data_IF_927270819944
#
_entry.id   IF_927270819944
#
_cell.length_a   1.000
_cell.length_b   1.000
_cell.length_c   1.000
_cell.angle_alpha   90.00
_cell.angle_beta   90.00
_cell.angle_gamma   90.00
#
_symmetry.space_group_name_H-M   'P 1'
#
loop_
_entity.id
_entity.type
_entity.pdbx_description
1 polymer ?
#
# COMPACT_ATOMS: atom_id res chain seq x y z
N UNK A 1 -25.24 33.59 6.45
CA UNK A 1 -24.24 32.98 6.68
C UNK A 1 -23.83 31.86 6.04
N UNK A 2 -22.23 32.39 5.95
CA UNK A 2 -21.20 31.62 4.91
C UNK A 2 -20.13 30.40 6.11
N UNK A 3 -20.87 29.14 6.03
CA UNK A 3 -19.94 28.67 6.81
C UNK A 3 -18.21 28.50 6.01
N UNK A 4 -17.34 28.98 6.80
CA UNK A 4 -16.30 28.92 6.18
C UNK A 4 -15.72 27.38 6.68
N UNK A 5 -15.52 26.43 5.57
CA UNK A 5 -15.22 25.30 5.37
C UNK A 5 -13.63 25.70 6.16
N UNK A 6 -13.48 24.49 7.02
CA UNK A 6 -11.98 24.47 8.06
C UNK A 6 -10.97 23.68 6.87
N UNK A 7 -10.31 23.97 6.13
CA UNK A 7 -9.30 23.09 5.29
C UNK A 7 -8.03 23.24 6.02
N UNK A 8 -8.10 21.64 7.06
CA UNK A 8 -6.69 21.59 7.79
C UNK A 8 -6.12 20.69 6.48
N UNK A 9 -4.96 20.86 6.15
CA UNK A 9 -3.73 20.87 5.20
C UNK A 9 -3.29 19.35 6.54
N UNK A 10 -3.23 18.07 5.47
CA UNK A 10 -2.64 16.90 5.73
C UNK A 10 -1.27 16.93 5.67
N UNK A 11 -0.48 16.41 7.23
CA UNK A 11 1.09 16.94 6.70
C UNK A 11 1.40 15.35 5.84
N UNK A 12 2.48 15.68 4.81
CA UNK A 12 3.26 14.65 4.37
C UNK A 12 4.19 14.10 4.82
N UNK A 13 4.27 13.26 5.26
CA UNK A 13 5.90 12.37 5.55
C UNK A 13 6.29 10.70 4.63
N UNK A 14 7.75 11.52 4.07
CA UNK A 14 7.94 10.55 3.15
C UNK A 14 8.78 9.21 4.23
N UNK A 15 8.35 8.05 4.33
CA UNK A 15 8.71 6.84 4.57
C UNK A 15 10.47 6.84 4.02
N UNK A 16 10.99 6.73 4.83
CA UNK A 16 12.49 6.60 4.89
C UNK A 16 12.52 4.87 4.42
N UNK A 17 13.30 4.56 2.95
CA UNK A 17 13.69 3.33 2.62
C UNK A 17 15.15 3.46 2.69
N UNK A 18 15.31 2.28 2.94
CA UNK A 18 16.82 2.13 2.78
C UNK A 18 17.45 1.81 0.92
N UNK A 19 18.20 2.73 0.56
CA UNK A 19 19.31 2.50 -0.64
C UNK A 19 19.33 0.95 -0.62
N UNK A 20 19.23 0.68 -1.85
CA UNK A 20 19.46 -0.64 -2.32
C UNK A 20 19.22 -2.19 -2.62
N UNK A 21 17.68 -1.77 -2.02
CA UNK A 21 16.66 -2.77 -1.48
C UNK A 21 16.09 -2.86 -2.88
N UNK A 22 15.35 -3.88 -2.98
CA UNK A 22 14.62 -5.19 -4.06
C UNK A 22 15.38 -4.98 -5.36
N UNK A 23 17.16 -5.42 -5.23
CA UNK A 23 17.91 -5.91 -5.78
C UNK A 23 17.34 -6.28 -7.52
N UNK A 24 16.83 -7.13 -7.23
CA UNK A 24 15.71 -8.07 -8.57
C UNK A 24 14.77 -7.14 -9.19
N UNK A 25 14.45 -5.90 -8.92
CA UNK A 25 13.49 -4.82 -9.49
C UNK A 25 11.94 -5.50 -9.59
N UNK A 26 11.56 -6.80 -9.22
CA UNK A 26 10.43 -7.38 -9.61
C UNK A 26 9.62 -7.78 -8.03
N UNK A 27 9.47 -7.36 -7.15
CA UNK A 27 9.56 -7.95 -5.60
C UNK A 27 8.95 -6.25 -5.12
N UNK A 28 8.78 -5.37 -5.80
CA UNK A 28 7.96 -3.96 -5.14
C UNK A 28 6.11 -3.95 -4.40
N UNK A 29 5.84 -5.29 -5.06
CA UNK A 29 4.08 -5.54 -4.12
C UNK A 29 4.71 -5.95 -2.91
N UNK A 30 6.11 -6.73 -2.91
CA UNK A 30 5.71 -7.87 -1.47
C UNK A 30 6.66 -6.51 -0.68
N UNK A 31 7.51 -5.51 -1.25
CA UNK A 31 8.34 -4.53 -0.15
C UNK A 31 6.50 -3.51 -0.11
N UNK A 32 5.92 -3.19 -0.14
CA UNK A 32 5.19 -2.50 0.09
C UNK A 32 4.09 -3.25 0.94
N UNK A 33 3.56 -4.36 0.49
CA UNK A 33 2.94 -5.09 1.72
C UNK A 33 3.43 -5.10 3.09
N UNK A 34 4.64 -5.69 3.12
CA UNK A 34 5.46 -5.75 4.19
C UNK A 34 5.54 -4.62 5.06
N UNK A 35 6.12 -3.14 4.44
CA UNK A 35 6.12 -2.10 4.61
C UNK A 35 4.63 -1.63 5.52
N UNK A 36 3.38 -2.26 4.59
CA UNK A 36 2.59 -1.66 5.82
C UNK A 36 1.90 -2.31 6.78
N UNK A 37 2.49 -4.02 6.24
CA UNK A 37 2.26 -4.97 8.00
C UNK A 37 2.98 -3.97 8.89
N UNK A 38 4.44 -4.10 8.38
CA UNK A 38 5.44 -3.26 9.93
C UNK A 38 5.13 -1.60 10.55
N UNK A 39 4.56 -0.87 9.21
CA UNK A 39 3.73 -0.03 9.85
C UNK A 39 2.41 -0.10 10.80
N UNK A 40 1.95 -0.63 10.38
CA UNK A 40 0.33 -1.31 11.26
C UNK A 40 1.07 -1.77 12.59
N UNK A 41 1.18 -2.71 12.73
CA UNK A 41 2.34 -3.64 13.78
C UNK A 41 3.19 -2.63 14.49
N UNK A 42 3.88 -1.66 14.09
CA UNK A 42 4.77 -1.04 14.62
C UNK A 42 6.12 -1.93 15.49
N UNK A 43 6.23 -3.02 13.91
CA UNK A 43 7.76 -3.39 13.58
C UNK A 43 8.76 -2.71 12.98
N UNK A 44 10.09 -3.42 13.56
CA UNK A 44 11.11 -2.91 12.43
C UNK A 44 11.42 -2.92 10.99
N UNK A 45 11.33 -1.88 10.39
CA UNK A 45 11.56 -1.62 9.10
C UNK A 45 12.95 -2.14 8.51
N UNK A 46 13.70 -2.63 9.45
CA UNK A 46 14.84 -4.04 8.73
C UNK A 46 14.58 -4.76 8.75
N UNK A 47 13.02 -5.67 8.69
CA UNK A 47 12.35 -6.64 7.54
C UNK A 47 12.70 -6.36 5.93
N UNK A 48 11.96 -5.39 5.80
CA UNK A 48 12.46 -4.88 4.60
C UNK A 48 13.79 -4.88 3.74
N UNK A 49 14.39 -6.30 3.69
CA UNK A 49 15.29 -6.44 2.91
C UNK A 49 14.99 -7.92 2.17
N UNK A 50 16.18 -8.41 0.84
CA UNK A 50 15.70 -9.23 -0.02
C UNK A 50 15.52 -10.35 1.01
N UNK A 51 16.63 -11.12 1.73
CA UNK A 51 16.63 -12.07 2.16
C UNK A 51 15.27 -12.28 3.42
N UNK A 52 14.48 -11.48 3.79
CA UNK A 52 13.18 -11.59 4.13
C UNK A 52 11.60 -11.34 3.12
N UNK A 53 12.15 -10.77 2.25
CA UNK A 53 11.15 -10.29 0.87
C UNK A 53 11.01 -11.55 0.50
N UNK A 54 12.34 -12.34 0.20
CA UNK A 54 11.67 -13.64 -0.75
C UNK A 54 11.24 -14.78 0.18
N UNK A 55 11.07 -14.68 1.42
CA UNK A 55 10.03 -15.41 2.30
C UNK A 55 8.49 -15.02 2.32
N UNK A 56 8.59 -13.68 2.64
CA UNK A 56 7.35 -12.93 2.22
C UNK A 56 6.60 -13.57 1.16
N UNK A 57 7.30 -13.46 -0.02
CA UNK A 57 6.74 -13.33 -1.22
C UNK A 57 5.91 -14.43 -1.42
N UNK A 58 6.69 -15.74 -0.73
CA UNK A 58 5.59 -17.35 -0.74
C UNK A 58 4.43 -17.20 0.67
N UNK A 59 4.70 -16.15 1.22
CA UNK A 59 4.27 -16.35 2.25
C UNK A 59 2.61 -15.29 2.48
N UNK A 60 2.81 -14.37 1.67
CA UNK A 60 1.58 -13.50 1.44
C UNK A 60 0.30 -14.38 0.56
N UNK A 61 0.92 -14.63 -0.59
CA UNK A 61 -0.10 -15.16 -1.08
C UNK A 61 -1.11 -16.62 -0.64
N UNK A 62 -0.06 -17.03 0.13
CA UNK A 62 -0.33 -18.21 0.80
C UNK A 62 -1.66 -17.76 2.02
N UNK A 63 -1.36 -16.79 2.68
CA UNK A 63 -2.12 -16.21 3.62
C UNK A 63 -3.48 -15.50 2.69
N UNK A 64 -3.00 -14.92 1.68
CA UNK A 64 -3.91 -13.87 1.26
C UNK A 64 -5.19 -15.40 0.22
N UNK A 65 -4.73 -16.54 0.20
CA UNK A 65 -5.31 -17.63 -0.54
C UNK A 65 -6.01 -18.24 1.15
N UNK A 66 -5.61 -18.43 2.28
CA UNK A 66 -6.90 -19.06 3.48
C UNK A 66 -7.61 -17.50 3.90
N UNK A 67 -6.82 -16.17 3.68
CA UNK A 67 -8.56 -15.20 3.92
C UNK A 67 -9.54 -15.21 2.89
N UNK A 68 -9.59 -15.79 1.84
CA UNK A 68 -10.17 -15.60 0.91
C UNK A 68 -11.49 -17.08 1.21
N UNK A 69 -10.90 -17.59 1.89
CA UNK A 69 -11.94 -19.11 2.41
C UNK A 69 -12.82 -18.33 3.80
N UNK A 70 -11.95 -16.98 4.40
CA UNK A 70 -13.09 -16.67 5.58
C UNK A 70 -14.80 -16.19 5.27
N UNK A 71 -15.66 -16.51 5.59
CA UNK A 71 -17.00 -16.34 5.55
C UNK A 71 -16.94 -14.95 5.27
N UNK A 72 -17.30 -14.26 5.90
CA UNK A 72 -16.88 -13.05 5.83
C UNK A 72 -16.72 -12.01 4.45
N UNK A 73 -15.19 -12.55 4.73
CA UNK A 73 -14.77 -11.91 3.29
C UNK A 73 -15.64 -12.71 1.94
N UNK A 74 -15.61 -13.44 2.24
CA UNK A 74 -16.77 -14.10 0.73
C UNK A 74 -17.37 -13.32 0.53
N UNK A 75 -18.62 -13.23 1.86
CA UNK A 75 -19.65 -12.62 1.73
C UNK A 75 -19.08 -10.72 1.13
N UNK A 76 -18.60 -10.22 1.62
CA UNK A 76 -18.35 -9.24 0.96
C UNK A 76 -17.61 -9.21 -0.33
N UNK A 77 -17.35 -10.16 -0.56
CA UNK A 77 -16.56 -9.96 -2.01
C UNK A 77 -17.95 -10.46 -3.43
N UNK A 78 -18.58 -10.64 -2.67
CA UNK A 78 -19.89 -11.18 -3.06
C UNK A 78 -20.69 -10.21 -3.65
N UNK A 79 -20.08 -9.10 -2.98
CA UNK A 79 -21.18 -8.34 -3.42
C UNK A 79 -20.22 -6.71 -3.75
N UNK A 80 -18.82 -7.16 -3.97
CA UNK A 80 -18.21 -6.20 -4.52
C UNK A 80 -18.35 -5.80 -6.22
N UNK A 81 -18.55 -4.37 -6.39
CA UNK A 81 -18.87 -4.01 -7.21
C UNK A 81 -17.53 -3.17 -7.93
N UNK A 82 -16.88 -3.57 -8.87
CA UNK A 82 -16.04 -3.02 -9.30
C UNK A 82 -16.31 -1.32 -9.71
N UNK A 83 -15.66 -0.50 -9.45
CA UNK A 83 -15.83 1.12 -9.32
C UNK A 83 -15.55 1.21 -11.08
N UNK A 84 -16.72 1.70 -11.62
CA UNK A 84 -16.27 2.54 -12.85
C UNK A 84 -15.18 3.11 -12.79
N UNK A 85 -14.58 3.02 -14.20
CA UNK A 85 -13.37 3.60 -14.17
C UNK A 85 -13.87 5.06 -15.25
N UNK A 86 -13.89 6.19 -13.91
CA UNK A 86 -13.89 7.15 -14.53
C UNK A 86 -12.49 7.99 -15.01
N UNK A 87 -12.45 7.95 -16.21
CA UNK A 87 -10.86 8.95 -16.36
C UNK A 87 -11.21 10.22 -15.80
N UNK A 88 -10.21 10.42 -14.77
CA UNK A 88 -10.61 11.91 -14.70
C UNK A 88 -9.81 12.58 -15.48
N UNK A 89 -9.95 14.04 -16.10
CA UNK A 89 -8.95 14.67 -16.52
C UNK A 89 -7.84 14.88 -15.98
N UNK A 90 -6.46 14.45 -16.76
CA UNK A 90 -5.34 14.35 -16.28
C UNK A 90 -4.59 15.55 -15.55
N UNK A 91 -4.75 15.86 -14.62
CA UNK A 91 -4.19 16.80 -13.81
C UNK A 91 -2.78 16.67 -13.79
N UNK A 92 -2.43 17.63 -14.85
CA UNK A 92 -0.87 18.07 -14.85
C UNK A 92 -0.38 18.60 -13.33
N UNK A 93 0.01 17.84 -13.01
CA UNK A 93 1.11 18.03 -11.41
C UNK A 93 2.49 18.86 -11.87
N UNK A 94 2.99 20.14 -11.94
CA UNK A 94 3.39 20.79 -12.14
C UNK A 94 4.58 20.65 -11.12
N UNK A 95 5.78 19.66 -11.18
CA UNK A 95 6.89 20.04 -10.37
C UNK A 95 7.58 20.72 -10.58
N UNK A 96 7.58 22.14 -9.29
CA UNK A 96 8.24 22.93 -9.10
C UNK A 96 9.68 22.56 -8.48
N UNK A 97 10.82 22.49 -9.11
CA UNK A 97 12.32 21.98 -8.32
C UNK A 97 12.24 23.73 -7.43
N UNK A 98 12.55 23.28 -6.97
CA UNK A 98 13.41 24.82 -5.44
C UNK A 98 15.32 24.03 -5.81
#
# INVERSE_FOLDING_TARGET
>A
EKKHTLIKLYPVKYALMRPGINVSLCACGVYALKFIECHTLGLNLSFLHDSYIHKARIKIPYDLWKAVHDPVLIEQMSKYIPPKLECSDVVKIEYVRH
#
